data_IF_978689580246
#
_entry.id   IF_978689580246
#
_cell.length_a   1.000
_cell.length_b   1.000
_cell.length_c   1.000
_cell.angle_alpha   90.00
_cell.angle_beta   90.00
_cell.angle_gamma   90.00
#
_symmetry.space_group_name_H-M   'P 1'
#
loop_
_entity.id
_entity.type
_entity.pdbx_description
1 polymer ?
#
# COMPACT_ATOMS: atom_id res chain seq x y z
N UNK A 1 18.32 6.01 -10.66
CA UNK A 1 17.90 6.95 -9.69
C UNK A 1 19.08 8.26 -9.42
N UNK A 2 20.08 7.68 -9.39
CA UNK A 2 21.61 8.56 -9.29
C UNK A 2 21.35 9.86 -10.21
N UNK A 3 20.82 9.58 -11.29
CA UNK A 3 20.70 10.81 -12.29
C UNK A 3 19.56 11.50 -11.51
N UNK A 4 18.50 10.73 -11.49
CA UNK A 4 17.71 12.10 -11.11
C UNK A 4 18.04 13.09 -9.69
N UNK A 5 18.90 12.18 -9.03
CA UNK A 5 19.14 12.75 -7.07
C UNK A 5 20.44 13.69 -7.36
N UNK A 6 21.03 13.65 -8.52
CA UNK A 6 22.02 14.46 -9.10
C UNK A 6 21.56 15.77 -9.96
N UNK A 7 21.28 15.24 -11.10
CA UNK A 7 20.24 16.56 -11.57
C UNK A 7 18.82 17.18 -11.84
N UNK A 8 18.58 16.85 -10.96
CA UNK A 8 16.93 17.16 -10.69
C UNK A 8 16.69 17.61 -8.92
N UNK A 9 16.23 18.29 -8.55
CA UNK A 9 15.63 18.90 -7.55
C UNK A 9 14.61 17.70 -6.56
N UNK A 10 15.09 17.16 -6.83
CA UNK A 10 13.80 15.49 -6.13
C UNK A 10 13.57 16.02 -4.20
N UNK A 11 12.38 15.91 -3.92
CA UNK A 11 11.65 16.71 -2.80
C UNK A 11 10.46 16.17 -2.55
N UNK A 12 9.94 16.50 -1.57
CA UNK A 12 8.84 15.84 -1.35
C UNK A 12 7.55 15.90 -1.90
N UNK A 13 7.71 16.82 -2.88
CA UNK A 13 6.83 16.97 -4.07
C UNK A 13 7.04 15.28 -5.33
N UNK A 14 8.08 14.98 -5.27
CA UNK A 14 8.02 13.72 -5.87
C UNK A 14 7.58 12.32 -5.43
N UNK A 15 7.21 11.58 -5.87
CA UNK A 15 6.83 10.10 -6.17
C UNK A 15 7.82 9.08 -7.13
N UNK A 16 8.69 8.22 -6.61
CA UNK A 16 9.58 7.72 -7.71
C UNK A 16 8.40 5.82 -7.24
N UNK A 17 8.05 5.63 -8.43
CA UNK A 17 7.42 4.13 -8.54
C UNK A 17 8.32 3.12 -8.99
N UNK A 18 8.19 1.87 -8.14
CA UNK A 18 9.15 0.49 -8.16
C UNK A 18 10.77 0.73 -7.22
N UNK A 19 11.49 1.24 -8.08
CA UNK A 19 12.65 1.71 -7.41
C UNK A 19 13.33 0.50 -6.81
N UNK A 20 13.29 -0.67 -7.33
CA UNK A 20 13.51 -1.98 -6.60
C UNK A 20 15.25 -2.48 -7.01
N UNK A 21 15.67 -1.55 -7.91
CA UNK A 21 16.74 -1.59 -8.36
C UNK A 21 18.13 -0.41 -8.32
N UNK A 22 17.66 0.27 -7.10
CA UNK A 22 18.62 0.96 -6.47
C UNK A 22 20.01 0.54 -5.45
N UNK A 23 21.01 1.18 -5.74
CA UNK A 23 22.00 0.88 -4.67
C UNK A 23 21.98 1.38 -3.41
N UNK A 24 22.91 0.91 -2.49
CA UNK A 24 22.45 2.02 -1.18
C UNK A 24 22.47 3.08 -0.85
N UNK A 25 23.48 3.84 -1.73
CA UNK A 25 23.87 5.34 -1.96
C UNK A 25 22.33 5.81 -2.56
N UNK A 26 21.83 5.40 -3.97
CA UNK A 26 21.02 5.43 -4.57
C UNK A 26 19.52 5.30 -3.38
N UNK A 27 19.40 4.71 -2.46
CA UNK A 27 18.22 3.81 -1.23
C UNK A 27 18.23 5.55 0.24
N UNK A 28 19.62 5.41 -0.19
CA UNK A 28 19.96 6.65 1.46
C UNK A 28 19.19 7.80 0.48
N UNK A 29 19.64 8.19 -0.70
CA UNK A 29 19.60 9.44 -1.36
C UNK A 29 18.29 9.56 -1.38
N UNK A 30 17.33 8.86 -1.94
CA UNK A 30 16.13 8.88 -2.23
C UNK A 30 15.23 9.03 -0.74
N UNK A 31 15.64 8.02 0.46
CA UNK A 31 15.00 8.42 1.85
C UNK A 31 15.05 9.69 2.38
N UNK A 32 16.59 10.52 2.08
CA UNK A 32 16.92 11.17 2.68
C UNK A 32 16.08 12.97 1.61
N UNK A 33 16.07 12.48 0.52
CA UNK A 33 15.26 13.67 -0.24
C UNK A 33 13.98 14.22 -0.05
N UNK A 34 13.52 13.00 0.84
CA UNK A 34 11.61 13.67 0.97
C UNK A 34 10.68 13.16 0.11
N UNK A 35 11.39 12.94 -1.12
CA UNK A 35 10.18 12.10 -1.68
C UNK A 35 9.95 10.44 -1.66
N UNK A 36 8.68 10.61 -2.09
CA UNK A 36 8.20 8.86 -1.90
C UNK A 36 8.07 8.08 -2.22
N UNK A 37 8.53 6.89 -1.98
CA UNK A 37 8.66 5.65 -2.53
C UNK A 37 7.35 4.89 -3.23
N UNK A 38 6.70 4.74 -4.11
CA UNK A 38 5.69 4.57 -4.62
C UNK A 38 5.84 2.56 -4.87
N UNK A 39 5.76 1.88 -3.85
CA UNK A 39 5.66 0.75 -4.41
C UNK A 39 4.27 0.01 -4.79
N UNK A 40 4.40 -1.41 -5.53
CA UNK A 40 3.58 -2.04 -5.89
C UNK A 40 3.99 -3.54 -5.85
N UNK A 41 4.06 -4.06 -4.40
CA UNK A 41 4.69 -5.44 -4.27
C UNK A 41 4.21 -6.14 -4.89
N UNK A 42 2.89 -6.39 -4.98
CA UNK A 42 2.00 -7.24 -5.82
C UNK A 42 2.44 -7.67 -7.39
N UNK A 43 2.60 -6.09 -7.86
CA UNK A 43 3.12 -5.93 -9.39
C UNK A 43 4.21 -6.17 -9.65
N UNK A 44 5.33 -5.96 -8.76
CA UNK A 44 6.83 -5.89 -8.69
C UNK A 44 7.10 -7.34 -8.56
N UNK A 45 6.51 -8.19 -7.75
CA UNK A 45 6.32 -10.21 -7.59
C UNK A 45 5.74 -10.89 -8.73
N UNK A 46 4.97 -10.19 -9.45
CA UNK A 46 4.22 -10.59 -10.72
C UNK A 46 5.44 -10.81 -11.74
N UNK A 47 6.00 -9.30 -11.99
CA UNK A 47 6.86 -9.35 -13.20
C UNK A 47 8.14 -9.79 -13.16
N UNK A 48 8.35 -10.04 -11.61
CA UNK A 48 10.21 -10.50 -10.89
C UNK A 48 11.00 -9.10 -11.27
N UNK A 49 10.43 -8.23 -10.90
CA UNK A 49 11.28 -6.85 -10.66
C UNK A 49 12.16 -6.33 -9.39
N UNK A 50 12.34 -7.43 -8.70
CA UNK A 50 12.87 -7.28 -8.16
C UNK A 50 12.56 -6.93 -6.23
N UNK A 51 13.28 -6.76 -5.52
CA UNK A 51 12.58 -6.10 -4.29
C UNK A 51 13.35 -4.92 -3.91
N UNK A 52 12.36 -4.34 -3.39
CA UNK A 52 12.73 -2.66 -3.07
C UNK A 52 13.75 -2.97 -1.31
N UNK A 53 14.73 -1.50 -1.20
CA UNK A 53 15.68 -2.02 -0.36
C UNK A 53 14.51 -1.23 0.56
N UNK A 54 13.64 -2.08 1.51
CA UNK A 54 12.66 -1.40 2.27
C UNK A 54 13.35 -1.04 3.74
N UNK A 55 14.03 -2.45 4.07
CA UNK A 55 14.78 -2.12 5.39
C UNK A 55 15.79 -0.57 5.85
N UNK A 56 16.40 -1.02 4.62
CA UNK A 56 17.41 0.28 4.58
C UNK A 56 17.06 1.54 4.13
N UNK A 57 15.85 1.80 3.30
CA UNK A 57 14.97 2.86 2.87
C UNK A 57 14.53 3.68 4.11
N UNK A 58 13.56 2.58 5.12
CA UNK A 58 12.90 3.18 6.48
C UNK A 58 14.04 3.85 7.19
N UNK A 59 14.80 3.08 7.58
CA UNK A 59 16.18 2.97 8.32
C UNK A 59 16.63 4.35 8.26
N UNK A 60 16.61 4.84 7.10
CA UNK A 60 17.56 6.28 6.69
C UNK A 60 16.25 7.51 6.54
N UNK A 61 15.16 7.03 7.15
CA UNK A 61 13.52 7.88 7.22
C UNK A 61 12.79 8.04 5.93
N UNK A 62 12.82 7.33 5.32
CA UNK A 62 12.10 7.27 4.22
C UNK A 62 10.62 7.07 3.87
N UNK A 63 9.97 7.65 3.08
CA UNK A 63 8.18 7.78 2.88
C UNK A 63 7.74 7.10 2.20
N UNK A 64 6.87 5.92 2.16
CA UNK A 64 6.63 5.16 0.88
C UNK A 64 4.74 4.77 1.13
N UNK A 65 4.45 4.99 -0.14
CA UNK A 65 3.14 4.67 -0.40
C UNK A 65 3.28 3.20 -1.21
N UNK A 66 1.29 2.74 -1.05
CA UNK A 66 1.24 1.49 -2.00
C UNK A 66 0.35 1.82 -2.94
N UNK A 67 0.45 1.06 -3.74
CA UNK A 67 -0.61 0.79 -5.12
C UNK A 67 -0.60 -0.57 -5.95
N UNK A 68 -1.52 -0.58 -6.52
CA UNK A 68 -1.75 -1.93 -7.05
C UNK A 68 -1.07 -2.17 -8.39
N UNK A 69 -0.78 -0.77 -9.37
CA UNK A 69 -0.41 -0.64 -10.86
C UNK A 69 -1.38 -1.19 -11.36
N UNK A 70 -1.01 -1.72 -12.31
CA UNK A 70 -1.57 -2.53 -13.74
C UNK A 70 -2.06 -3.98 -13.28
N UNK A 71 -1.89 -4.42 -12.27
CA UNK A 71 -2.38 -5.80 -11.82
C UNK A 71 -3.79 -5.95 -11.63
N UNK A 72 -4.47 -6.84 -11.77
CA UNK A 72 -5.62 -7.87 -11.51
C UNK A 72 -6.10 -7.46 -10.10
N UNK A 73 -4.81 -8.30 -9.24
CA UNK A 73 -5.12 -8.74 -7.65
C UNK A 73 -5.14 -6.94 -7.03
N UNK A 74 -5.78 -6.86 -6.35
CA UNK A 74 -6.25 -4.64 -5.96
C UNK A 74 -6.29 -5.66 -4.63
N UNK A 75 -5.59 -5.65 -3.10
CA UNK A 75 -5.72 -5.54 -2.57
C UNK A 75 -4.56 -4.94 -1.26
N UNK A 76 -5.15 -4.13 -0.69
CA UNK A 76 -4.06 -3.23 0.09
C UNK A 76 -3.35 -4.40 1.21
N UNK A 77 -4.44 -5.39 1.89
CA UNK A 77 -3.22 -6.33 2.96
C UNK A 77 -2.11 -7.10 2.22
N UNK A 78 -2.62 -7.55 0.76
CA UNK A 78 -1.69 -8.39 0.30
C UNK A 78 -0.20 -7.50 -0.46
N UNK A 79 -0.38 -6.05 -0.82
CA UNK A 79 0.72 -5.27 -0.63
C UNK A 79 1.38 -5.23 0.28
N UNK A 80 1.10 -4.79 1.64
CA UNK A 80 1.38 -4.66 2.77
C UNK A 80 2.27 -5.97 2.86
N UNK A 81 1.70 -6.92 3.16
CA UNK A 81 2.04 -8.13 3.72
C UNK A 81 3.75 -8.61 2.34
N UNK A 82 2.89 -8.62 1.11
CA UNK A 82 4.34 -9.04 0.31
C UNK A 82 5.56 -8.15 -0.14
N UNK A 83 5.16 -6.74 0.52
CA UNK A 83 6.21 -6.00 0.69
C UNK A 83 7.37 -6.61 2.50
N UNK A 84 6.92 -6.57 3.38
CA UNK A 84 7.14 -7.05 4.49
C UNK A 84 7.92 -8.77 3.96
N UNK A 85 7.02 -9.91 3.77
CA UNK A 85 7.55 -10.83 3.20
C UNK A 85 8.48 -11.13 2.20
N UNK A 86 8.84 -9.72 1.59
CA UNK A 86 10.02 -9.95 0.43
C UNK A 86 11.18 -9.56 0.73
N UNK A 87 10.68 -8.89 1.86
CA UNK A 87 12.05 -8.87 2.86
C UNK A 87 12.50 -9.62 3.64
N UNK A 88 11.85 -10.39 4.51
CA UNK A 88 12.07 -11.29 5.32
C UNK A 88 12.63 -12.76 4.52
N UNK A 89 12.07 -12.49 3.24
CA UNK A 89 12.90 -13.52 2.69
C UNK A 89 14.71 -12.81 2.20
N UNK A 90 14.38 -11.72 1.50
CA UNK A 90 15.77 -11.77 0.77
C UNK A 90 16.81 -11.76 2.26
N UNK A 91 16.16 -10.97 3.85
CA UNK A 91 17.00 -10.84 4.75
C UNK A 91 17.73 -11.87 5.65
N UNK A 92 16.55 -13.34 4.86
CA UNK A 92 17.07 -14.12 6.43
C UNK A 92 16.19 -13.76 7.79
N UNK A 93 15.45 -12.82 8.19
CA UNK A 93 14.98 -12.50 8.89
C UNK A 93 13.68 -12.14 9.21
N UNK A 94 13.04 -11.59 10.70
CA UNK A 94 11.45 -10.93 10.96
C UNK A 94 11.69 -9.87 11.65
N UNK A 95 10.44 -9.47 11.10
CA UNK A 95 10.03 -7.88 11.48
C UNK A 95 10.62 -7.09 11.04
N UNK A 96 11.07 -6.67 9.89
CA UNK A 96 11.94 -6.04 9.05
C UNK A 96 11.73 -4.69 9.26
N UNK A 97 10.52 -4.35 8.57
CA UNK A 97 9.90 -3.28 8.31
C UNK A 97 9.13 -2.48 9.51
N UNK A 98 9.65 -2.37 10.44
CA UNK A 98 9.34 -1.58 11.96
C UNK A 98 10.27 -0.78 12.27
N UNK A 99 9.90 0.17 12.87
CA UNK A 99 10.73 1.52 13.23
C UNK A 99 9.87 2.17 14.12
N UNK A 100 10.45 2.43 15.84
CA UNK A 100 10.39 2.71 16.33
C UNK A 100 9.19 1.23 17.55
N UNK A 101 8.50 2.10 18.16
CA UNK A 101 7.52 1.64 18.94
C UNK A 101 6.12 0.99 18.49
N UNK A 102 5.79 -0.04 18.24
CA UNK A 102 4.81 -0.71 17.96
C UNK A 102 5.20 -2.15 17.12
N UNK A 103 4.03 -2.39 16.18
CA UNK A 103 4.35 -3.78 15.58
C UNK A 103 4.24 -3.46 13.76
N UNK A 104 5.05 -4.44 12.97
CA UNK A 104 4.96 -4.51 11.72
C UNK A 104 4.01 -3.95 10.61
N UNK A 105 2.24 -4.51 11.42
CA UNK A 105 1.75 -4.02 10.40
C UNK A 105 1.02 -2.79 10.78
N UNK A 106 1.58 -2.17 12.23
CA UNK A 106 1.05 -1.14 12.09
C UNK A 106 1.74 0.01 11.26
N UNK A 107 2.84 -0.28 11.79
CA UNK A 107 4.30 -0.07 10.24
C UNK A 107 4.16 0.76 9.22
N UNK A 108 3.65 -0.46 8.60
CA UNK A 108 2.87 -0.78 7.18
C UNK A 108 1.94 0.26 6.96
N UNK A 109 0.86 -0.10 7.69
CA UNK A 109 -0.25 0.38 7.14
C UNK A 109 0.02 2.12 7.49
N UNK A 110 0.33 2.66 8.58
CA UNK A 110 0.64 3.62 9.36
C UNK A 110 1.03 4.49 7.97
N UNK A 111 2.69 4.00 7.08
CA UNK A 111 3.37 4.26 6.57
C UNK A 111 2.54 4.60 5.55
N UNK A 112 2.20 3.42 4.54
CA UNK A 112 1.79 3.51 3.64
C UNK A 112 0.41 4.17 3.49
N UNK A 113 -0.32 5.07 4.63
CA UNK A 113 -1.49 5.66 4.47
C UNK A 113 -0.78 6.97 4.54
N UNK A 114 -0.09 7.68 5.37
CA UNK A 114 0.86 8.90 5.20
C UNK A 114 1.90 9.05 3.95
N UNK A 115 2.42 8.08 3.34
CA UNK A 115 3.26 8.40 2.02
C UNK A 115 2.23 8.23 1.21
N UNK A 116 1.42 7.32 0.88
CA UNK A 116 0.19 7.53 0.08
C UNK A 116 -0.53 8.89 0.23
N UNK A 117 -0.60 9.62 1.08
CA UNK A 117 -1.63 11.13 0.93
C UNK A 117 -0.63 12.18 0.54
N UNK A 118 0.52 11.90 1.09
CA UNK A 118 1.97 12.75 -0.08
C UNK A 118 2.19 12.35 -1.04
N UNK A 119 2.34 11.45 -1.68
CA UNK A 119 2.49 11.11 -3.35
C UNK A 119 1.41 11.57 -3.75
N UNK A 120 -0.01 11.88 -3.41
CA UNK A 120 -1.34 12.20 -4.34
C UNK A 120 -1.33 13.56 -3.83
N UNK A 121 -0.56 14.18 -2.99
CA UNK A 121 -0.91 15.40 -2.88
C UNK A 121 -1.82 16.08 -1.45
N UNK A 122 -2.32 14.82 -0.84
CA UNK A 122 -3.82 15.10 -0.22
C UNK A 122 -3.62 15.27 1.65
N UNK A 123 -3.72 16.02 2.19
CA UNK A 123 -4.64 16.19 3.12
C UNK A 123 -4.98 15.23 4.20
N UNK A 124 -4.58 14.08 3.94
CA UNK A 124 -4.99 12.66 4.53
C UNK A 124 -4.28 11.96 5.23
N UNK A 125 -4.44 10.67 5.33
CA UNK A 125 -3.38 9.48 6.03
C UNK A 125 -3.49 9.76 6.99
N UNK A 126 -4.37 10.18 8.23
CA UNK A 126 -4.26 10.10 9.82
C UNK A 126 -6.00 11.20 9.92
N UNK A 127 -5.92 10.36 10.85
CA UNK A 127 -7.22 11.15 11.40
C UNK A 127 -7.11 11.86 13.18
N UNK A 128 -7.19 13.12 11.68
CA UNK A 128 -7.20 14.39 12.49
C UNK A 128 -7.89 15.89 12.19
N UNK A 129 -8.35 17.04 13.20
CA UNK A 129 -9.31 18.04 12.83
C UNK A 129 -8.81 18.48 11.76
N UNK A 130 -9.23 18.81 10.31
CA UNK A 130 -8.68 19.60 9.65
C UNK A 130 -8.28 18.72 8.36
N UNK A 131 -8.12 17.28 8.17
CA UNK A 131 -7.73 16.75 7.16
C UNK A 131 -8.98 16.37 6.80
N UNK A 132 -8.89 15.52 5.60
CA UNK A 132 -10.16 14.54 4.41
C UNK A 132 -10.38 13.63 5.18
N UNK A 133 -11.91 13.53 5.51
CA UNK A 133 -12.13 12.37 6.05
C UNK A 133 -12.36 10.93 5.34
N UNK A 134 -11.24 10.92 5.42
CA UNK A 134 -11.19 9.10 4.53
C UNK A 134 -11.02 8.33 5.94
N UNK A 135 -11.85 7.45 5.92
CA UNK A 135 -12.50 6.11 7.11
C UNK A 135 -12.01 5.15 6.40
N UNK A 136 -11.61 3.96 6.94
CA UNK A 136 -11.99 2.60 6.60
C UNK A 136 -12.19 1.69 8.03
N UNK A 137 -13.78 1.30 8.34
CA UNK A 137 -13.80 0.41 9.48
C UNK A 137 -13.59 -1.37 9.33
N UNK A 138 -12.98 -2.01 9.74
CA UNK A 138 -12.87 -3.64 9.75
C UNK A 138 -13.59 -4.11 10.86
N UNK A 139 -14.22 -5.25 10.89
CA UNK A 139 -14.82 -6.09 11.50
C UNK A 139 -13.82 -6.72 12.36
N UNK A 140 -13.98 -6.47 13.72
CA UNK A 140 -13.27 -7.18 14.84
C UNK A 140 -13.61 -8.19 15.25
N UNK A 141 -14.75 -8.83 14.79
CA UNK A 141 -15.58 -9.50 15.55
C UNK A 141 -15.34 -10.64 14.70
N UNK A 142 -14.63 -10.55 13.46
CA UNK A 142 -13.84 -11.59 12.06
C UNK A 142 -13.25 -12.94 12.95
N UNK A 143 -13.50 -14.17 12.42
CA UNK A 143 -12.69 -14.98 12.51
C UNK A 143 -11.37 -14.90 12.78
N UNK A 144 -10.64 -14.27 11.99
CA UNK A 144 -9.31 -13.71 12.17
C UNK A 144 -9.12 -12.79 13.07
N UNK A 145 -9.67 -12.25 13.60
CA UNK A 145 -9.37 -10.97 14.03
C UNK A 145 -10.07 -10.82 15.57
N UNK A 146 -10.90 -11.50 16.06
CA UNK A 146 -12.26 -11.51 16.98
C UNK A 146 -10.94 -11.90 18.39
N UNK A 147 -9.55 -12.23 18.75
CA UNK A 147 -8.86 -12.79 19.57
C UNK A 147 -7.53 -12.07 19.46
N UNK A 148 -8.05 -10.35 18.79
CA UNK A 148 -7.12 -10.29 18.94
C UNK A 148 -6.42 -8.55 19.96
N UNK A 149 -5.81 -8.22 20.63
CA UNK A 149 -5.89 -6.94 21.52
C UNK A 149 -5.76 -5.72 19.97
N UNK A 150 -5.97 -4.26 20.46
CA UNK A 150 -6.25 -3.49 19.93
C UNK A 150 -4.58 -3.18 19.09
N UNK A 151 -3.68 -3.80 19.63
CA UNK A 151 -2.46 -3.13 19.45
C UNK A 151 -2.47 -4.60 18.22
N UNK A 152 -2.90 -5.22 18.18
CA UNK A 152 -2.18 -6.50 17.06
C UNK A 152 -3.45 -6.60 15.81
N UNK A 153 -4.62 -5.68 16.01
CA UNK A 153 -5.28 -5.72 14.76
C UNK A 153 -4.44 -5.02 13.27
N UNK A 154 -3.83 -4.28 13.20
CA UNK A 154 -3.22 -3.82 12.04
C UNK A 154 -1.96 -5.38 11.67
N UNK A 155 -1.49 -6.25 12.48
CA UNK A 155 -0.71 -7.70 11.94
C UNK A 155 -1.92 -8.12 11.77
N UNK A 156 -3.17 -8.37 12.66
CA UNK A 156 -4.10 -9.28 11.95
C UNK A 156 -4.64 -8.93 10.51
N UNK A 157 -4.55 -7.56 10.48
CA UNK A 157 -5.25 -7.14 8.93
C UNK A 157 -4.08 -7.49 7.66
N UNK A 158 -2.92 -7.02 8.29
CA UNK A 158 -1.66 -7.74 7.50
C UNK A 158 -1.51 -8.86 7.03
N UNK A 159 -1.11 -9.94 8.08
CA UNK A 159 -0.95 -11.06 8.44
C UNK A 159 -1.76 -12.10 8.61
N UNK A 160 -2.58 -11.90 8.98
CA UNK A 160 -3.57 -13.38 9.26
C UNK A 160 -5.09 -12.93 8.63
N UNK A 161 -5.37 -11.89 7.88
CA UNK A 161 -6.60 -11.88 7.24
C UNK A 161 -6.38 -11.37 5.67
N UNK A 162 -7.92 -10.30 5.19
CA UNK A 162 -7.37 -10.19 3.86
C UNK A 162 -8.31 -9.11 3.90
N UNK A 163 -8.65 -8.73 2.53
CA UNK A 163 -9.66 -7.33 2.52
C UNK A 163 -11.18 -7.65 3.26
N UNK A 164 -11.53 -9.03 3.27
CA UNK A 164 -12.96 -9.20 3.62
C UNK A 164 -13.23 -8.87 4.94
N UNK A 165 -12.44 -8.21 6.10
CA UNK A 165 -12.82 -7.81 7.38
C UNK A 165 -13.08 -6.32 7.50
N UNK A 166 -12.87 -5.70 5.81
CA UNK A 166 -13.31 -4.49 5.85
C UNK A 166 -14.82 -4.14 5.83
N UNK A 167 -15.46 -3.76 6.38
CA UNK A 167 -16.74 -3.54 6.35
C UNK A 167 -17.33 -2.07 5.68
N UNK A 168 -16.92 -1.35 5.45
CA UNK A 168 -16.76 0.21 5.61
C UNK A 168 -16.16 1.20 5.50
N UNK A 169 -16.25 1.88 3.92
CA UNK A 169 -15.18 3.02 3.29
C UNK A 169 -15.88 4.45 3.27
N UNK A 170 -15.25 5.34 3.76
CA UNK A 170 -15.50 7.01 3.32
C UNK A 170 -14.28 7.35 2.89
N UNK A 171 -14.53 8.50 1.72
CA UNK A 171 -13.85 9.24 0.97
C UNK A 171 -14.08 10.56 1.09
N UNK A 172 -13.24 11.22 1.79
CA UNK A 172 -13.71 12.48 1.59
C UNK A 172 -15.26 12.68 2.23
N UNK A 173 -15.90 12.05 3.52
CA UNK A 173 -17.34 12.64 3.79
C UNK A 173 -18.18 11.71 3.59
N UNK A 174 -17.86 10.69 2.20
CA UNK A 174 -18.91 9.86 1.35
C UNK A 174 -18.87 8.26 1.65
N UNK A 175 -19.85 7.99 2.32
CA UNK A 175 -19.96 6.37 2.58
C UNK A 175 -19.84 5.37 1.27
N UNK A 176 -18.65 5.29 0.77
CA UNK A 176 -18.68 4.45 -0.59
C UNK A 176 -18.46 3.05 -0.32
N UNK A 177 -18.15 2.12 0.81
CA UNK A 177 -18.26 0.86 0.91
C UNK A 177 -18.96 0.64 2.15
N UNK A 178 -20.30 -0.05 2.14
CA UNK A 178 -20.75 -0.53 3.49
C UNK A 178 -21.22 -1.99 3.36
N UNK A 179 -21.03 -2.11 4.57
CA UNK A 179 -20.99 -3.91 4.80
C UNK A 179 -20.11 -5.06 3.91
N UNK A 180 -19.31 -4.43 3.47
CA UNK A 180 -17.83 -4.83 2.78
C UNK A 180 -18.54 -4.47 1.77
N UNK A 181 -19.47 -4.03 1.05
CA UNK A 181 -19.74 -3.57 -0.39
C UNK A 181 -19.70 -2.34 -1.03
N UNK A 182 -19.63 -2.07 -2.15
CA UNK A 182 -19.18 -0.60 -2.54
C UNK A 182 -20.38 -0.44 -3.36
N UNK A 183 -21.12 0.90 -3.20
CA UNK A 183 -22.46 1.22 -3.30
C UNK A 183 -23.17 0.87 -4.77
N UNK A 184 -21.91 1.46 -5.48
CA UNK A 184 -22.26 0.68 -6.95
C UNK A 184 -21.69 -0.45 -7.45
N UNK A 185 -21.46 -1.30 -7.05
CA UNK A 185 -21.14 -2.67 -6.74
C UNK A 185 -21.78 -3.59 -8.18
N UNK A 186 -22.90 -3.49 -8.31
CA UNK A 186 -23.20 -4.20 -8.88
C UNK A 186 -23.84 -3.73 -10.17
N UNK A 187 -24.02 -2.40 -10.69
CA UNK A 187 -23.75 -1.33 -11.59
C UNK A 187 -22.41 -1.87 -13.03
N UNK A 188 -21.55 -1.32 -11.91
CA UNK A 188 -19.74 -1.40 -12.21
C UNK A 188 -20.16 -3.37 -12.72
N UNK A 189 -20.10 -3.78 -11.96
CA UNK A 189 -20.10 -5.81 -12.21
C UNK A 189 -20.77 -5.87 -13.83
N UNK A 190 -22.07 -5.30 -13.89
CA UNK A 190 -22.65 -5.91 -15.05
C UNK A 190 -22.23 -5.08 -16.27
N UNK A 191 -21.52 -3.83 -16.31
CA UNK A 191 -20.73 -3.22 -16.65
C UNK A 191 -19.14 -3.80 -17.22
N UNK A 192 -18.78 -4.66 -16.50
CA UNK A 192 -17.64 -5.02 -16.60
C UNK A 192 -17.27 -5.96 -17.47
N UNK A 193 -18.72 -7.18 -16.65
CA UNK A 193 -18.99 -8.59 -17.90
C UNK A 193 -19.33 -8.00 -19.39
N UNK A 194 -19.79 -7.00 -19.33
CA UNK A 194 -20.66 -6.48 -20.61
C UNK A 194 -18.92 -6.62 -21.90
N UNK A 195 -18.19 -5.00 -21.06
CA UNK A 195 -16.87 -4.97 -21.36
C UNK A 195 -15.93 -6.17 -22.10
N UNK A 196 -15.85 -6.92 -20.98
CA UNK A 196 -14.94 -8.03 -21.23
C UNK A 196 -15.79 -9.20 -22.39
N UNK A 197 -16.85 -9.83 -22.12
CA UNK A 197 -17.86 -10.26 -23.43
C UNK A 197 -17.03 -9.57 -24.77
N UNK A 198 -17.44 -8.09 -24.96
CA UNK A 198 -17.21 -7.58 -26.43
C UNK A 198 -16.09 -7.87 -26.77
N UNK A 199 -14.86 -7.14 -25.30
CA UNK A 199 -13.45 -7.38 -25.72
C UNK A 199 -12.93 -8.94 -26.13
N UNK A 200 -13.68 -9.94 -25.26
CA UNK A 200 -13.36 -11.53 -26.14
C UNK A 200 -13.50 -11.85 -27.19
N UNK A 201 -15.08 -11.30 -27.89
CA UNK A 201 -15.06 -11.19 -29.11
C UNK A 201 -14.43 -10.69 -30.60
N UNK A 202 -13.55 -9.52 -30.22
CA UNK A 202 -12.67 -8.75 -30.98
C UNK A 202 -11.79 -9.61 -31.29
N UNK A 203 -10.83 -10.30 -29.76
CA UNK A 203 -9.49 -11.04 -29.94
C UNK A 203 -9.87 -12.03 -30.61
N UNK A 204 -10.97 -12.81 -30.58
CA UNK A 204 -10.82 -14.15 -31.55
C UNK A 204 -11.30 -14.18 -33.04
N UNK A 205 -11.34 -13.09 -33.38
CA UNK A 205 -11.32 -12.72 -34.64
C UNK A 205 -10.65 -12.32 -35.17
#
# INVERSE_FOLDING_TARGET
VEWLLEKQNVSSNWCLIHATHMTSEETVGLATSGAVAGLCPITESNLGDGIFNGTEFLAAGGTFGVGSDSNIRISLSEELRTLEYSQRLRDISRNLLVHGEGSVGHALYAGAARGGAQAIGRNAGTIAVGTLADFTAIDTNHTYLCALSEHQLFDGFCFASDDTVVTDVWSAGRHVVQGGRHIHRDAILDRFRAAMSDLKSKINE
#
